data_IF_770381553786
#
_entry.id   IF_770381553786
#
_cell.length_a   1.000
_cell.length_b   1.000
_cell.length_c   1.000
_cell.angle_alpha   90.00
_cell.angle_beta   90.00
_cell.angle_gamma   90.00
#
_symmetry.space_group_name_H-M   'P 1'
#
loop_
_entity.id
_entity.type
_entity.pdbx_description
1 polymer ?
#
# COMPACT_ATOMS: atom_id res chain seq x y z
N UNK A 1 12.39 -27.94 14.93
CA UNK A 1 11.81 -27.06 13.86
C UNK A 1 13.17 -27.43 13.05
N UNK A 2 13.01 -27.19 11.95
CA UNK A 2 13.77 -26.72 10.70
C UNK A 2 14.19 -25.01 10.93
N UNK A 3 15.39 -24.57 10.45
CA UNK A 3 15.41 -23.00 10.12
C UNK A 3 14.23 -22.19 9.20
N UNK A 4 13.41 -22.84 8.37
CA UNK A 4 12.58 -22.50 7.59
C UNK A 4 11.44 -22.42 8.57
N UNK A 5 11.02 -23.64 9.84
CA UNK A 5 9.54 -23.18 9.74
C UNK A 5 9.86 -22.44 10.67
N UNK A 6 11.08 -22.23 11.72
CA UNK A 6 10.70 -20.58 12.32
C UNK A 6 10.67 -19.50 11.59
N UNK A 7 11.64 -19.46 10.28
CA UNK A 7 11.27 -18.01 9.32
C UNK A 7 9.93 -17.96 8.74
N UNK A 8 8.79 -18.94 8.69
CA UNK A 8 7.69 -18.98 8.58
C UNK A 8 7.03 -18.94 9.76
N UNK A 9 6.68 -19.04 10.67
CA UNK A 9 6.27 -18.69 12.33
C UNK A 9 6.68 -17.15 11.87
N UNK A 10 7.73 -16.65 12.16
CA UNK A 10 7.99 -15.18 12.30
C UNK A 10 7.48 -14.37 11.17
N UNK A 11 7.76 -15.09 9.82
CA UNK A 11 7.14 -14.04 8.81
C UNK A 11 5.71 -14.26 9.22
N UNK A 12 4.79 -15.05 9.41
CA UNK A 12 3.54 -15.08 10.17
C UNK A 12 3.06 -14.16 10.74
N UNK A 13 3.61 -14.00 11.83
CA UNK A 13 3.83 -12.50 12.73
C UNK A 13 4.09 -11.36 12.51
N UNK A 14 4.48 -11.15 11.84
CA UNK A 14 5.28 -9.66 11.05
C UNK A 14 4.10 -9.29 10.04
N UNK A 15 3.48 -10.45 9.27
CA UNK A 15 2.28 -10.01 8.31
C UNK A 15 1.03 -10.05 9.11
N UNK A 16 0.87 -10.40 9.95
CA UNK A 16 -0.18 -9.92 10.96
C UNK A 16 -0.72 -8.38 11.32
N UNK A 17 0.49 -8.00 11.93
CA UNK A 17 0.89 -6.64 11.92
C UNK A 17 0.24 -5.52 10.66
N UNK A 18 1.20 -6.34 9.70
CA UNK A 18 0.92 -5.62 8.28
C UNK A 18 -0.27 -5.22 8.03
N UNK A 19 -1.13 -6.71 7.99
CA UNK A 19 -3.04 -6.79 7.83
C UNK A 19 -3.36 -5.61 8.46
N UNK A 20 -3.14 -5.75 10.21
CA UNK A 20 -3.85 -4.77 11.34
C UNK A 20 -3.41 -3.39 10.61
N UNK A 21 -2.44 -2.77 10.94
CA UNK A 21 -2.31 -1.80 10.54
C UNK A 21 -2.46 -1.28 8.30
N UNK A 22 -2.93 -1.86 7.72
CA UNK A 22 -3.97 -1.57 6.86
C UNK A 22 -5.32 -1.68 7.08
N UNK A 23 -5.53 -2.37 8.17
CA UNK A 23 -7.18 -2.21 8.84
C UNK A 23 -7.42 -0.53 9.29
N UNK A 24 -5.83 -0.26 10.13
CA UNK A 24 -5.98 1.02 10.62
C UNK A 24 -6.13 2.35 9.59
N UNK A 25 -5.71 2.15 8.48
CA UNK A 25 -5.69 3.20 7.56
C UNK A 25 -7.03 2.85 6.95
N UNK A 26 -7.36 2.07 6.23
CA UNK A 26 -8.71 1.75 6.02
C UNK A 26 -9.67 2.53 6.79
N UNK A 27 -9.73 2.60 8.13
CA UNK A 27 -10.46 2.99 9.20
C UNK A 27 -10.30 4.52 9.26
N UNK A 28 -9.02 4.52 8.60
CA UNK A 28 -8.40 6.62 8.42
C UNK A 28 -9.38 7.22 7.17
N UNK A 29 -9.27 6.32 6.42
CA UNK A 29 -10.16 6.37 4.86
C UNK A 29 -11.91 6.92 5.58
N UNK A 30 -12.10 5.70 6.09
CA UNK A 30 -13.48 5.72 6.08
C UNK A 30 -14.01 6.88 7.20
N UNK A 31 -13.12 7.76 8.17
CA UNK A 31 -13.48 8.43 9.26
C UNK A 31 -13.60 9.83 8.43
N UNK A 32 -12.20 9.64 7.54
CA UNK A 32 -11.93 11.03 6.96
C UNK A 32 -13.17 10.81 5.59
N UNK A 33 -13.29 10.11 5.09
CA UNK A 33 -14.84 10.21 4.26
C UNK A 33 -15.87 11.07 4.48
N UNK A 34 -16.41 10.58 5.85
CA UNK A 34 -17.49 10.85 6.50
C UNK A 34 -17.19 12.50 7.05
N UNK A 35 -15.78 12.49 7.33
CA UNK A 35 -16.05 14.14 7.43
C UNK A 35 -16.48 14.84 6.06
N UNK A 36 -15.94 14.33 5.25
CA UNK A 36 -16.39 15.42 3.92
C UNK A 36 -17.33 15.31 3.19
N UNK A 37 -18.29 13.93 4.10
CA UNK A 37 -19.40 14.35 3.71
C UNK A 37 -20.60 15.23 4.29
N UNK A 38 -19.83 15.01 5.32
CA UNK A 38 -20.79 15.94 6.78
C UNK A 38 -20.55 17.37 6.86
N UNK A 39 -19.39 17.62 6.19
CA UNK A 39 -19.00 18.98 5.36
C UNK A 39 -19.73 19.43 4.40
N UNK A 40 -20.33 18.93 3.59
CA UNK A 40 -20.82 19.11 2.09
C UNK A 40 -19.98 19.32 0.87
N UNK A 41 -18.38 19.21 1.42
CA UNK A 41 -17.52 18.98 0.29
C UNK A 41 -17.40 18.37 -0.81
N UNK A 42 -18.14 17.31 -0.70
CA UNK A 42 -17.81 16.54 -1.46
C UNK A 42 -18.65 16.33 -3.01
N UNK A 43 -19.20 17.72 -3.37
CA UNK A 43 -19.45 18.11 -4.72
C UNK A 43 -18.53 18.67 -5.86
N UNK A 44 -17.22 19.20 -5.34
CA UNK A 44 -16.15 20.16 -5.64
C UNK A 44 -14.89 19.23 -6.18
N UNK A 45 -14.89 18.18 -5.50
CA UNK A 45 -13.38 17.62 -5.85
C UNK A 45 -13.85 16.08 -6.78
N UNK A 46 -12.98 15.83 -7.69
CA UNK A 46 -12.77 14.55 -8.47
C UNK A 46 -12.24 13.67 -7.47
N UNK A 47 -12.63 12.56 -7.41
CA UNK A 47 -12.11 11.40 -6.67
C UNK A 47 -12.11 10.64 -7.56
N UNK A 48 -11.73 10.49 -8.47
CA UNK A 48 -11.94 9.27 -9.74
C UNK A 48 -10.28 8.73 -9.41
N UNK A 49 -9.42 9.83 -9.30
CA UNK A 49 -8.18 9.28 -8.73
C UNK A 49 -7.82 8.80 -7.47
N UNK A 50 -8.34 8.94 -6.59
CA UNK A 50 -8.37 8.09 -5.41
C UNK A 50 -9.15 7.06 -5.73
N UNK A 51 -10.21 6.96 -6.09
CA UNK A 51 -11.14 5.36 -6.63
C UNK A 51 -9.96 4.31 -7.18
N UNK A 52 -9.34 5.29 -7.95
CA UNK A 52 -8.27 4.64 -8.81
C UNK A 52 -7.54 3.49 -7.60
N UNK A 53 -6.60 4.89 -6.99
CA UNK A 53 -5.49 3.97 -6.17
C UNK A 53 -6.02 3.13 -5.52
N UNK A 54 -7.53 3.63 -4.61
CA UNK A 54 -7.96 2.47 -4.05
C UNK A 54 -7.87 1.33 -4.26
N UNK A 55 -8.59 0.88 -5.62
CA UNK A 55 -8.97 -0.36 -6.53
C UNK A 55 -7.44 -1.20 -6.65
N UNK A 56 -6.43 -0.18 -6.25
CA UNK A 56 -4.81 -0.64 -6.90
C UNK A 56 -4.31 -0.91 -5.48
N UNK A 57 -4.37 -0.36 -4.24
CA UNK A 57 -4.11 -1.02 -3.08
C UNK A 57 -5.01 -2.21 -2.63
N UNK A 58 -5.91 -2.13 -3.13
CA UNK A 58 -7.20 -3.30 -2.60
C UNK A 58 -6.29 -4.95 -3.92
N UNK A 59 -5.94 -4.50 -4.43
CA UNK A 59 -5.21 -5.46 -5.40
C UNK A 59 -4.31 -5.91 -5.04
N UNK A 60 -3.00 -4.97 -4.48
CA UNK A 60 -2.05 -5.50 -4.17
C UNK A 60 -1.81 -5.88 -2.89
N UNK A 61 -2.64 -6.15 -1.85
CA UNK A 61 -2.98 -6.53 -0.70
C UNK A 61 -3.61 -8.02 -1.08
N UNK A 62 -4.76 -8.21 -1.65
CA UNK A 62 -4.82 -9.35 -2.25
C UNK A 62 -4.03 -10.44 -2.80
N UNK A 63 -3.38 -9.57 -3.67
CA UNK A 63 -1.70 -10.49 -4.35
C UNK A 63 -1.14 -10.92 -3.19
N UNK A 64 -0.51 -9.93 -2.61
CA UNK A 64 0.81 -10.28 -1.29
C UNK A 64 0.08 -11.21 -0.75
N UNK A 65 -1.29 -11.83 0.14
CA UNK A 65 -1.99 -12.58 0.70
C UNK A 65 -1.90 -13.68 0.03
N UNK A 66 -2.38 -13.87 -1.31
CA UNK A 66 -2.45 -15.23 -2.11
C UNK A 66 -0.34 -16.00 -2.26
N UNK A 67 0.08 -14.58 -2.67
CA UNK A 67 1.56 -15.16 -2.48
C UNK A 67 1.66 -15.64 -1.48
N UNK A 68 1.92 -14.77 -0.17
CA UNK A 68 2.38 -15.74 1.03
C UNK A 68 1.80 -16.94 1.46
N UNK A 69 -0.04 -17.64 0.79
CA UNK A 69 -0.71 -17.98 0.79
C UNK A 69 0.41 -19.53 0.32
N UNK A 70 0.67 -18.97 -0.92
CA UNK A 70 1.22 -20.35 -1.90
C UNK A 70 3.03 -20.61 -1.47
N UNK A 71 3.47 -19.22 -1.03
CA UNK A 71 4.98 -18.91 -0.74
C UNK A 71 5.65 -18.79 -2.07
N UNK A 72 4.93 -18.37 -3.08
CA UNK A 72 4.94 -17.53 -4.46
C UNK A 72 6.05 -16.66 -4.47
N UNK A 73 6.94 -16.76 -4.41
CA UNK A 73 8.20 -15.42 -4.15
C UNK A 73 8.44 -14.68 -5.94
N UNK A 74 7.45 -15.47 -7.67
CA UNK A 74 7.45 -14.47 -8.34
C UNK A 74 6.27 -13.57 -8.27
N UNK A 75 4.60 -14.23 -7.97
CA UNK A 75 3.98 -13.28 -7.67
C UNK A 75 4.41 -12.13 -6.88
N UNK A 76 5.09 -12.71 -5.57
CA UNK A 76 5.26 -11.89 -4.54
C UNK A 76 6.38 -10.48 -5.39
N UNK A 77 7.43 -10.74 -6.00
CA UNK A 77 8.18 -9.74 -7.09
C UNK A 77 7.16 -8.41 -7.49
N UNK A 78 6.25 -9.61 -8.21
CA UNK A 78 5.47 -8.41 -9.08
C UNK A 78 4.41 -7.51 -8.01
N UNK A 79 3.98 -7.49 -7.03
CA UNK A 79 3.52 -6.99 -5.70
C UNK A 79 4.86 -5.91 -5.53
N UNK A 80 5.86 -6.33 -4.91
CA UNK A 80 6.83 -5.02 -5.07
C UNK A 80 6.78 -4.43 -6.19
N UNK A 81 6.76 -4.58 -7.26
CA UNK A 81 7.08 -3.84 -8.25
C UNK A 81 5.54 -2.97 -9.12
N UNK A 82 5.12 -3.31 -8.79
CA UNK A 82 3.04 -2.89 -9.08
C UNK A 82 3.04 -1.52 -7.75
N UNK A 83 3.53 -1.66 -6.70
CA UNK A 83 3.39 -0.38 -5.39
C UNK A 83 3.58 0.73 -5.82
N UNK A 84 4.76 0.40 -6.38
CA UNK A 84 5.38 1.89 -6.95
C UNK A 84 4.53 2.79 -8.24
N UNK A 85 3.52 2.03 -8.91
CA UNK A 85 2.16 3.09 -9.17
C UNK A 85 1.92 3.99 -8.51
N UNK A 86 0.95 3.19 -6.83
CA UNK A 86 0.68 3.71 -6.13
C UNK A 86 1.15 5.03 -5.37
N UNK A 87 2.38 5.27 -5.62
CA UNK A 87 3.73 5.64 -4.72
C UNK A 87 3.70 7.10 -5.97
N UNK A 88 3.57 6.89 -7.00
CA UNK A 88 3.48 7.70 -8.11
C UNK A 88 2.34 8.65 -8.37
N UNK A 89 1.19 7.75 -8.02
CA UNK A 89 -0.34 8.09 -8.15
C UNK A 89 -0.58 9.11 -7.20
N UNK A 90 0.25 9.13 -5.56
CA UNK A 90 -0.21 9.72 -4.64
C UNK A 90 0.63 10.78 -4.98
N UNK A 91 1.97 10.88 -5.44
CA UNK A 91 3.11 11.99 -5.35
C UNK A 91 2.12 13.09 -6.75
N UNK A 92 1.43 12.74 -7.84
CA UNK A 92 0.52 13.43 -8.71
C UNK A 92 -0.55 13.58 -8.09
N UNK A 93 -1.08 13.05 -7.62
CA UNK A 93 -2.40 13.37 -6.60
C UNK A 93 -1.94 15.24 -5.95
N UNK A 94 -1.15 14.79 -5.14
CA UNK A 94 -0.56 16.02 -4.66
C UNK A 94 -0.31 17.27 -4.60
N UNK A 95 0.18 16.95 -5.71
CA UNK A 95 0.71 17.96 -6.76
C UNK A 95 -0.65 19.13 -7.57
N UNK A 96 -1.76 18.41 -7.52
CA UNK A 96 -2.78 18.56 -7.76
C UNK A 96 -3.43 19.25 -6.81
N UNK A 97 -4.02 18.78 -5.61
CA UNK A 97 -4.50 19.37 -4.20
C UNK A 97 -3.85 20.47 -3.99
N UNK A 98 -2.40 20.65 -4.21
CA UNK A 98 -1.49 21.96 -4.03
C UNK A 98 -2.50 23.02 -5.07
N UNK A 99 -2.60 22.89 -5.75
CA UNK A 99 -3.10 23.65 -7.30
C UNK A 99 -3.99 24.25 -6.84
N UNK A 100 -4.98 23.20 -6.16
CA UNK A 100 -6.43 23.24 -6.52
C UNK A 100 -7.16 24.13 -5.21
N UNK A 101 -5.69 23.94 -3.44
CA UNK A 101 -5.65 24.93 -2.56
C UNK A 101 -6.02 26.54 -2.34
N UNK A 102 -4.61 26.44 -3.81
CA UNK A 102 -4.39 27.67 -4.23
C UNK A 102 -4.80 28.75 -4.45
N UNK A 103 -6.02 27.93 -5.66
CA UNK A 103 -7.12 28.33 -6.77
C UNK A 103 -7.86 29.03 -5.67
N UNK A 104 -8.55 28.18 -4.49
CA UNK A 104 -9.64 28.45 -3.77
C UNK A 104 -8.79 27.96 -2.37
N UNK A 105 -8.78 28.92 -1.52
CA UNK A 105 -7.83 28.94 0.11
C UNK A 105 -9.56 28.05 0.91
N UNK A 106 -11.07 28.44 0.47
CA UNK A 106 -11.83 27.84 1.55
C UNK A 106 -11.59 26.41 1.52
N UNK A 107 -11.21 25.49 0.31
CA UNK A 107 -10.56 24.46 -0.06
C UNK A 107 -9.85 23.63 0.61
N UNK A 108 -9.02 24.25 1.69
CA UNK A 108 -7.78 23.72 2.65
C UNK A 108 -7.64 22.56 3.25
N UNK A 109 -9.14 22.80 3.85
CA UNK A 109 -9.59 21.44 5.22
C UNK A 109 -9.92 20.47 3.80
N UNK A 110 -10.62 20.47 3.10
CA UNK A 110 -11.24 19.86 2.46
C UNK A 110 -10.06 19.07 1.60
N UNK A 111 -9.10 19.51 1.25
CA UNK A 111 -7.54 19.14 0.50
C UNK A 111 -6.95 18.21 0.98
N UNK A 112 -6.94 18.74 3.06
CA UNK A 112 -6.17 17.96 3.61
C UNK A 112 -6.54 16.72 4.17
N UNK A 113 -8.14 16.43 3.83
CA UNK A 113 -8.96 15.58 4.36
C UNK A 113 -8.51 14.32 3.30
N UNK A 114 -8.15 14.99 1.95
CA UNK A 114 -7.93 14.27 0.61
C UNK A 114 -7.03 13.69 0.88
N UNK A 115 -5.79 14.69 1.25
CA UNK A 115 -4.55 14.03 1.20
C UNK A 115 -4.04 13.01 2.47
N UNK A 116 -5.21 13.22 3.39
CA UNK A 116 -5.01 11.77 4.74
C UNK A 116 -5.62 10.40 3.65
N UNK A 117 -6.94 11.06 2.96
CA UNK A 117 -7.48 10.23 2.40
C UNK A 117 -6.15 9.15 1.58
N UNK A 118 -5.18 9.51 0.62
CA UNK A 118 -4.34 9.16 -0.66
C UNK A 118 -3.68 8.53 0.30
N UNK A 119 -3.05 9.24 1.19
CA UNK A 119 -1.91 8.64 1.60
C UNK A 119 -2.17 7.56 3.04
N UNK A 120 -3.48 7.52 3.42
CA UNK A 120 -3.66 6.54 3.93
C UNK A 120 -3.45 4.91 2.90
N UNK A 121 -3.88 5.20 1.47
CA UNK A 121 -4.49 4.33 0.40
C UNK A 121 -3.23 3.91 0.13
N UNK A 122 -1.79 4.72 -0.10
CA UNK A 122 -0.49 4.45 -0.03
C UNK A 122 0.27 3.89 0.74
N UNK A 123 -0.58 4.22 2.19
CA UNK A 123 0.43 3.11 3.04
C UNK A 123 -0.05 1.58 3.27
N UNK A 124 -1.41 1.48 2.79
CA UNK A 124 -1.98 0.34 2.40
C UNK A 124 -1.56 -0.63 1.37
N UNK A 125 -0.94 0.05 0.29
CA UNK A 125 0.27 -0.47 -0.84
C UNK A 125 1.65 -1.14 -0.08
N UNK A 126 1.97 0.23 0.66
CA UNK A 126 3.22 -0.27 1.57
C UNK A 126 2.78 -1.75 2.59
N UNK A 127 2.04 -1.51 3.45
CA UNK A 127 1.71 -2.61 4.12
C UNK A 127 1.37 -4.19 3.23
N UNK A 128 1.04 -4.04 1.93
CA UNK A 128 0.78 -5.27 0.60
C UNK A 128 1.98 -5.32 0.34
N UNK A 129 2.99 -4.80 0.22
CA UNK A 129 4.67 -4.83 -0.01
C UNK A 129 5.02 -5.49 0.69
N UNK A 130 5.02 -5.08 1.63
CA UNK A 130 5.92 -5.93 3.08
C UNK A 130 5.67 -7.12 3.07
N UNK A 131 4.36 -7.22 3.17
CA UNK A 131 3.85 -8.67 3.11
C UNK A 131 4.64 -9.84 1.99
N UNK A 132 4.75 -9.01 0.81
CA UNK A 132 5.00 -9.78 -0.44
C UNK A 132 6.79 -10.05 0.10
N UNK A 133 7.43 -9.15 0.68
CA UNK A 133 8.50 -8.95 1.00
C UNK A 133 9.28 -10.20 1.90
N UNK A 134 8.23 -10.61 2.79
CA UNK A 134 7.96 -11.44 3.63
C UNK A 134 8.17 -13.25 3.18
N UNK A 135 7.31 -13.60 1.90
CA UNK A 135 7.36 -14.68 0.79
C UNK A 135 8.65 -14.60 0.50
N UNK A 136 9.42 -13.97 0.06
CA UNK A 136 11.00 -13.99 -0.32
C UNK A 136 11.99 -14.24 0.42
N UNK A 137 11.63 -13.63 1.41
CA UNK A 137 12.33 -13.69 2.54
C UNK A 137 12.21 -15.45 3.29
N UNK A 138 10.86 -15.78 3.58
CA UNK A 138 10.50 -17.34 3.94
C UNK A 138 11.43 -18.14 2.69
N UNK A 139 11.44 -18.03 1.73
CA UNK A 139 11.26 -19.05 0.83
C UNK A 139 12.77 -19.02 0.31
N UNK A 140 13.92 -18.26 0.13
CA UNK A 140 14.91 -17.91 0.02
C UNK A 140 16.34 -17.70 0.93
N UNK A 141 15.67 -16.72 2.27
CA UNK A 141 16.32 -17.09 3.50
C UNK A 141 17.25 -15.65 3.09
N UNK A 142 17.29 -14.71 2.35
CA UNK A 142 17.74 -13.52 2.01
C UNK A 142 16.94 -12.62 3.03
N UNK A 143 17.35 -11.58 3.13
CA UNK A 143 16.40 -10.33 3.64
C UNK A 143 16.65 -9.49 2.31
N UNK A 144 15.64 -9.28 1.86
CA UNK A 144 15.33 -8.73 0.34
C UNK A 144 15.13 -7.64 0.98
N UNK A 145 14.43 -6.84 1.69
CA UNK A 145 13.68 -5.83 2.23
C UNK A 145 14.75 -4.48 2.23
N UNK A 146 16.00 -4.50 2.22
CA UNK A 146 17.08 -3.60 2.11
C UNK A 146 18.04 -3.56 0.87
N UNK A 147 17.54 -4.57 -0.23
CA UNK A 147 18.78 -4.31 -1.74
C UNK A 147 17.82 -3.61 -2.78
N UNK A 148 18.16 -3.08 -3.46
CA UNK A 148 17.74 -2.52 -4.60
C UNK A 148 16.83 -3.36 -5.21
N UNK A 149 15.93 -3.00 -6.06
CA UNK A 149 14.61 -3.73 -6.27
C UNK A 149 14.68 -4.53 -7.29
N UNK A 150 16.03 -4.39 -8.30
CA UNK A 150 16.32 -5.64 -9.39
C UNK A 150 16.88 -6.37 -8.74
N UNK A 151 17.92 -6.26 -7.65
CA UNK A 151 18.26 -7.38 -6.72
C UNK A 151 17.15 -8.12 -6.16
N UNK A 152 15.89 -7.83 -5.95
CA UNK A 152 14.59 -8.28 -5.34
C UNK A 152 14.36 -9.57 -6.51
N UNK A 153 14.07 -8.73 -7.77
CA UNK A 153 13.43 -9.59 -8.66
C UNK A 153 14.21 -10.62 -8.90
N UNK A 154 15.40 -10.00 -8.97
CA UNK A 154 16.82 -11.37 -9.31
C UNK A 154 17.09 -12.40 -8.02
N UNK A 155 16.70 -12.17 -7.29
CA UNK A 155 16.50 -13.15 -5.76
C UNK A 155 15.37 -14.27 -5.89
N UNK A 156 14.14 -13.52 -6.24
CA UNK A 156 12.76 -14.48 -6.39
C UNK A 156 12.75 -15.08 -7.61
N UNK A 157 13.27 -15.05 -8.59
CA UNK A 157 13.35 -15.94 -9.74
C UNK A 157 14.97 -16.80 -9.60
N UNK A 158 15.34 -17.01 -8.55
CA UNK A 158 16.75 -18.05 -8.20
C UNK A 158 16.13 -19.17 -8.01
N UNK A 159 16.73 -20.01 -8.44
CA UNK A 159 15.94 -21.90 -8.37
C UNK A 159 15.88 -21.90 -6.78
#
# INVERSE_FOLDING_TARGET
PTARDLRLVMAMSKAINNLERAGDEAERVAKRTKRLIESGAAHNINVAEIRLSGQMAISLLRRSLDAFARLDTVAAAEVVQEDRQIDEEFKGFVRKLITYMMEDPHTISTGLDMLTIAKAIERIGDHAKNIAEFVIYIAKGSDVRHIPHEDLVREANKP
#
